data_IF_556410835620
#
_entry.id   IF_556410835620
#
_cell.length_a   1.000
_cell.length_b   1.000
_cell.length_c   1.000
_cell.angle_alpha   90.00
_cell.angle_beta   90.00
_cell.angle_gamma   90.00
#
_symmetry.space_group_name_H-M   'P 1'
#
loop_
_entity.id
_entity.type
_entity.pdbx_description
1 polymer ?
#
# COMPACT_ATOMS: atom_id res chain seq x y z
N UNK A 1 -33.93 -2.04 -33.80
CA UNK A 1 -32.48 -2.24 -33.87
C UNK A 1 -32.07 -1.89 -32.88
N UNK A 2 -32.81 -0.61 -32.05
CA UNK A 2 -32.11 0.30 -31.35
C UNK A 2 -31.79 -0.43 -29.78
N UNK A 3 -32.89 -1.25 -29.58
CA UNK A 3 -33.40 -2.08 -28.03
C UNK A 3 -31.69 -2.58 -28.24
N UNK A 4 -30.87 -3.67 -29.20
CA UNK A 4 -29.44 -4.26 -28.74
C UNK A 4 -28.41 -2.98 -28.25
N UNK A 5 -28.64 -2.16 -29.01
CA UNK A 5 -27.62 -0.95 -29.04
C UNK A 5 -27.80 -0.21 -27.57
N UNK A 6 -28.72 -0.05 -26.97
CA UNK A 6 -28.75 0.43 -25.49
C UNK A 6 -28.35 -0.39 -24.55
N UNK A 7 -28.41 -2.00 -24.61
CA UNK A 7 -27.58 -2.79 -23.95
C UNK A 7 -26.35 -2.46 -23.87
N UNK A 8 -25.77 -2.79 -25.14
CA UNK A 8 -24.32 -2.54 -25.17
C UNK A 8 -23.35 -1.68 -24.22
N UNK A 9 -24.19 -0.58 -24.17
CA UNK A 9 -24.13 0.44 -23.69
C UNK A 9 -23.85 0.79 -22.40
N UNK A 10 -24.79 -0.04 -21.64
CA UNK A 10 -25.12 0.06 -20.31
C UNK A 10 -23.91 -1.05 -20.03
N UNK A 11 -23.35 -2.12 -20.67
CA UNK A 11 -22.29 -3.06 -20.11
C UNK A 11 -20.86 -2.23 -19.92
N UNK A 12 -20.86 -1.19 -20.95
CA UNK A 12 -19.49 -0.34 -20.91
C UNK A 12 -19.49 0.51 -20.00
N UNK A 13 -20.34 0.75 -19.25
CA UNK A 13 -20.21 2.10 -18.45
C UNK A 13 -20.10 1.00 -16.88
N UNK A 14 -20.43 0.05 -16.74
CA UNK A 14 -20.15 -0.89 -15.22
C UNK A 14 -18.79 -1.65 -15.92
N UNK A 15 -17.76 -1.03 -16.59
CA UNK A 15 -16.37 -1.33 -16.86
C UNK A 15 -15.72 0.01 -16.20
N UNK A 16 -16.21 0.20 -14.82
CA UNK A 16 -15.10 1.20 -14.00
C UNK A 16 -14.38 -0.13 -13.53
N UNK A 17 -13.03 -0.40 -13.64
CA UNK A 17 -11.52 -0.52 -13.04
C UNK A 17 -11.68 -0.34 -11.98
N UNK A 18 -12.60 -0.23 -10.80
CA UNK A 18 -12.65 -0.24 -9.37
C UNK A 18 -11.79 -1.05 -8.45
N UNK A 19 -11.23 -1.69 -8.55
CA UNK A 19 -10.42 -2.02 -7.64
C UNK A 19 -10.13 -0.70 -6.65
N UNK A 20 -10.90 -0.07 -5.60
CA UNK A 20 -10.58 0.36 -4.21
C UNK A 20 -9.26 -0.74 -4.04
N UNK A 21 -7.81 -0.31 -4.57
CA UNK A 21 -6.99 -1.17 -3.65
C UNK A 21 -7.16 -0.14 -2.62
N UNK A 22 -7.72 -1.33 -1.82
CA UNK A 22 -8.25 -0.94 -0.24
C UNK A 22 -6.54 -0.65 0.44
N UNK A 23 -6.21 0.21 1.15
CA UNK A 23 -4.91 0.70 1.94
C UNK A 23 -5.21 -0.72 2.98
N UNK A 24 -4.38 -1.32 2.32
CA UNK A 24 -3.90 -2.88 3.55
C UNK A 24 -3.67 -2.06 4.44
N UNK A 25 -4.64 -1.62 5.40
CA UNK A 25 -4.59 -0.54 6.87
C UNK A 25 -3.03 -2.24 7.23
N UNK A 26 -2.61 -1.92 7.87
CA UNK A 26 -1.37 -2.71 8.35
C UNK A 26 -1.95 -2.91 9.63
N UNK A 27 -1.28 -3.97 9.99
CA UNK A 27 -1.83 -4.53 11.57
C UNK A 27 -0.31 -3.66 12.91
N UNK A 28 -0.91 -3.01 13.60
CA UNK A 28 0.10 -2.38 14.22
C UNK A 28 1.06 -3.43 15.30
N UNK A 29 1.96 -3.01 15.25
CA UNK A 29 3.08 -3.76 16.10
C UNK A 29 3.23 -3.82 17.76
N UNK A 30 2.60 -4.57 18.44
CA UNK A 30 2.51 -4.36 19.71
C UNK A 30 3.21 -3.31 20.62
N UNK A 31 3.01 -2.95 21.67
CA UNK A 31 4.51 -1.78 22.16
C UNK A 31 5.50 -2.34 22.23
N UNK A 32 5.72 -3.26 23.22
CA UNK A 32 7.26 -3.91 22.91
C UNK A 32 7.94 -4.11 22.01
N UNK A 33 7.11 -5.03 20.84
CA UNK A 33 7.49 -4.71 19.35
C UNK A 33 8.15 -3.53 18.62
N UNK A 34 7.34 -2.60 19.05
CA UNK A 34 7.98 -1.02 18.49
C UNK A 34 8.99 -0.74 19.03
N UNK A 35 9.15 -0.42 19.97
CA UNK A 35 10.54 -0.52 21.04
C UNK A 35 11.70 -1.31 20.19
N UNK A 36 11.61 -2.65 20.13
CA UNK A 36 12.57 -3.11 19.52
C UNK A 36 12.80 -3.02 18.21
N UNK A 37 11.82 -2.80 17.58
CA UNK A 37 12.21 -3.30 15.85
C UNK A 37 12.06 -1.46 15.37
N UNK A 38 11.12 -0.72 15.90
CA UNK A 38 10.65 0.98 14.72
C UNK A 38 11.69 2.11 16.37
N UNK A 39 12.67 1.81 16.22
CA UNK A 39 13.52 2.73 17.14
C UNK A 39 14.49 3.64 16.05
N UNK A 40 14.92 4.66 16.23
CA UNK A 40 15.67 5.44 15.15
C UNK A 40 15.42 6.58 14.24
N UNK A 41 14.09 6.76 14.40
CA UNK A 41 12.99 7.96 13.63
C UNK A 41 13.66 7.75 12.32
N UNK A 42 13.88 6.79 11.42
CA UNK A 42 13.91 6.79 10.06
C UNK A 42 12.17 6.70 9.29
N UNK A 43 12.64 7.06 8.27
CA UNK A 43 11.10 7.16 7.39
C UNK A 43 11.56 6.14 6.26
N UNK A 44 10.08 5.14 6.17
CA UNK A 44 10.62 4.40 4.91
C UNK A 44 10.20 4.36 4.47
N UNK A 45 10.11 4.30 2.90
CA UNK A 45 9.22 4.25 1.68
C UNK A 45 9.17 2.98 0.77
N UNK A 46 8.30 2.40 0.38
CA UNK A 46 8.36 1.44 -0.72
C UNK A 46 6.94 2.34 -1.97
N UNK A 47 7.19 1.73 -2.93
CA UNK A 47 6.33 2.06 -4.14
C UNK A 47 5.02 2.41 -3.71
N UNK A 48 4.05 0.76 -3.16
CA UNK A 48 2.54 1.12 -3.09
C UNK A 48 2.24 0.89 -1.93
N UNK A 49 3.64 0.66 -0.60
CA UNK A 49 3.38 0.35 0.87
C UNK A 49 3.35 1.78 1.32
N UNK A 50 1.98 2.05 1.77
CA UNK A 50 2.41 3.39 2.99
C UNK A 50 2.63 3.07 4.18
N UNK A 51 3.80 3.62 4.85
CA UNK A 51 4.61 3.06 6.07
C UNK A 51 4.41 4.59 6.82
N UNK A 52 3.67 5.31 7.38
CA UNK A 52 3.04 5.94 8.55
C UNK A 52 3.26 5.91 10.00
N UNK A 53 3.66 4.17 9.88
CA UNK A 53 3.66 3.88 11.39
C UNK A 53 4.41 2.64 11.79
N UNK A 54 4.73 2.02 12.99
CA UNK A 54 5.28 0.61 12.75
C UNK A 54 4.18 0.09 12.95
N UNK A 55 4.40 -1.28 12.01
CA UNK A 55 3.10 -1.84 11.39
C UNK A 55 3.90 -3.47 10.82
N UNK A 56 2.86 -4.43 10.62
CA UNK A 56 2.95 -5.85 10.38
C UNK A 56 3.05 -5.66 8.45
N UNK A 57 4.19 -5.94 8.34
CA UNK A 57 3.77 -5.67 6.49
C UNK A 57 2.91 -6.32 6.21
N UNK A 58 2.20 -6.03 5.41
CA UNK A 58 0.94 -6.50 4.98
C UNK A 58 1.17 -7.77 3.89
N UNK A 59 0.28 -8.98 3.92
CA UNK A 59 0.66 -9.94 3.27
C UNK A 59 1.07 -9.89 1.50
N UNK A 60 0.18 -9.01 0.93
CA UNK A 60 0.15 -8.52 -0.68
C UNK A 60 1.02 -8.01 -1.08
N UNK A 61 2.49 -7.42 0.19
CA UNK A 61 3.31 -6.39 -0.14
C UNK A 61 4.59 -6.86 -0.07
N UNK A 62 4.71 -8.23 0.42
CA UNK A 62 5.56 -8.90 1.03
C UNK A 62 6.52 -9.51 -0.49
N UNK A 63 6.03 -10.32 -0.85
CA UNK A 63 6.60 -10.79 -2.18
C UNK A 63 7.13 -9.88 -3.17
N UNK A 64 6.65 -8.63 -3.62
CA UNK A 64 6.96 -7.21 -4.05
C UNK A 64 8.47 -7.17 -3.24
N UNK A 65 8.34 -6.61 -1.84
CA UNK A 65 9.37 -6.64 -1.23
C UNK A 65 10.73 -7.15 -1.60
N UNK A 66 10.79 -8.64 -1.48
CA UNK A 66 11.17 -9.84 -1.76
C UNK A 66 12.23 -9.48 -3.29
N UNK A 67 11.17 -9.41 -4.27
CA UNK A 67 11.56 -10.07 -5.30
C UNK A 67 11.64 -8.73 -6.46
N UNK A 68 10.76 -7.86 -6.09
CA UNK A 68 10.81 -6.78 -6.81
C UNK A 68 10.99 -5.32 -6.61
N UNK A 69 11.13 -5.21 -5.70
CA UNK A 69 11.03 -3.56 -4.83
C UNK A 69 12.51 -3.10 -4.53
N UNK A 70 13.54 -4.11 -4.12
CA UNK A 70 14.04 -4.37 -3.01
C UNK A 70 14.63 -3.51 -2.49
N UNK A 71 16.15 -2.96 -1.36
CA UNK A 71 15.96 -1.71 -0.86
C UNK A 71 14.56 -0.53 -0.55
N UNK A 72 14.20 -0.73 0.53
CA UNK A 72 13.25 0.74 0.79
C UNK A 72 14.07 2.22 0.60
N UNK A 73 13.67 3.11 0.14
CA UNK A 73 14.09 4.35 0.00
C UNK A 73 13.71 5.07 1.98
N UNK A 74 15.22 5.35 2.44
CA UNK A 74 15.33 6.20 3.66
C UNK A 74 15.72 7.12 3.96
N UNK A 75 14.73 7.66 4.74
CA UNK A 75 15.16 8.92 5.17
C UNK A 75 15.38 9.02 6.75
N UNK A 76 15.87 10.30 7.31
CA UNK A 76 15.61 10.25 8.56
C UNK A 76 15.14 11.34 8.62
N UNK A 77 14.15 11.14 9.50
CA UNK A 77 12.59 12.29 9.65
C UNK A 77 13.20 13.99 10.25
N UNK A 78 14.31 13.88 10.83
CA UNK A 78 15.04 15.03 11.70
C UNK A 78 15.91 15.39 10.96
N UNK A 79 16.40 15.08 9.34
CA UNK A 79 17.44 15.71 8.96
C UNK A 79 17.13 16.97 8.17
N UNK A 80 15.90 17.35 7.99
CA UNK A 80 15.43 18.55 7.24
C UNK A 80 14.45 19.73 8.16
N UNK A 81 14.96 19.36 9.33
CA UNK A 81 14.27 19.99 10.61
C UNK A 81 15.20 21.01 11.33
#
# INVERSE_FOLDING_TARGET
>A
MFRALLLVVVACLQCTCQNPSEPSIGELLTNDDQLRFCSGGLELTYPDLDINSCLIVPKKFRQNITQKWGPPLVRLATADK
#
